data_IF_659486396825
#
_entry.id   IF_659486396825
#
_cell.length_a   1.000
_cell.length_b   1.000
_cell.length_c   1.000
_cell.angle_alpha   90.00
_cell.angle_beta   90.00
_cell.angle_gamma   90.00
#
_symmetry.space_group_name_H-M   'P 1'
#
loop_
_entity.id
_entity.type
_entity.pdbx_description
1 polymer ?
#
# COMPACT_ATOMS: atom_id res chain seq x y z
N UNK A 1 -6.04 23.07 0.38
CA UNK A 1 -4.40 23.48 0.68
C UNK A 1 -3.94 23.78 -0.79
N UNK A 2 -3.05 24.64 -1.52
CA UNK A 2 -2.63 24.29 -2.64
C UNK A 2 -1.04 24.84 -1.99
N UNK A 3 -0.28 24.15 -2.68
CA UNK A 3 1.41 23.45 -2.29
C UNK A 3 1.82 23.42 -3.43
N UNK A 4 3.05 23.88 -3.19
CA UNK A 4 4.04 24.14 -4.96
C UNK A 4 5.18 23.38 -4.17
N UNK A 5 5.36 21.84 -4.91
CA UNK A 5 6.44 20.67 -4.63
C UNK A 5 6.79 20.71 -6.09
N UNK A 6 8.30 20.58 -5.48
CA UNK A 6 9.45 19.74 -6.86
C UNK A 6 9.84 18.48 -6.44
N UNK A 7 8.94 17.81 -7.69
CA UNK A 7 8.67 16.54 -7.82
C UNK A 7 9.48 15.85 -9.23
N UNK A 8 10.13 14.71 -9.29
CA UNK A 8 10.83 14.52 -10.33
C UNK A 8 9.74 14.59 -11.50
N UNK A 9 10.05 14.80 -12.50
CA UNK A 9 9.51 14.68 -13.60
C UNK A 9 8.76 13.47 -14.25
N UNK A 10 10.20 12.77 -14.18
CA UNK A 10 10.02 10.97 -14.88
C UNK A 10 9.50 10.02 -13.54
N UNK A 11 9.32 10.34 -12.43
CA UNK A 11 8.95 9.54 -11.48
C UNK A 11 7.70 9.83 -11.08
N UNK A 12 6.63 11.33 -11.76
CA UNK A 12 5.88 11.44 -12.05
C UNK A 12 4.79 11.19 -13.06
N UNK A 13 5.47 10.76 -14.26
CA UNK A 13 5.43 10.03 -15.60
C UNK A 13 5.10 9.09 -15.22
N UNK A 14 6.06 8.32 -14.30
CA UNK A 14 5.91 6.93 -14.31
C UNK A 14 4.82 6.60 -13.53
N UNK A 15 4.27 7.00 -12.33
CA UNK A 15 3.66 7.22 -11.67
C UNK A 15 2.40 7.27 -12.26
N UNK A 16 1.71 8.10 -13.24
CA UNK A 16 0.91 8.31 -14.31
C UNK A 16 0.33 7.69 -15.06
N UNK A 17 1.58 6.67 -15.70
CA UNK A 17 1.56 5.97 -16.32
C UNK A 17 1.27 4.39 -15.74
N UNK A 18 1.44 3.90 -14.58
CA UNK A 18 1.13 2.69 -13.75
C UNK A 18 -0.17 2.88 -13.46
N UNK A 19 -0.30 4.22 -12.64
CA UNK A 19 -1.82 4.87 -11.83
C UNK A 19 -2.86 4.49 -13.14
N UNK A 20 -2.85 5.17 -14.42
CA UNK A 20 -3.63 5.20 -15.36
C UNK A 20 -4.59 6.82 -14.76
N UNK A 21 -3.91 7.37 -13.98
CA UNK A 21 -4.57 9.16 -13.58
C UNK A 21 -4.01 10.26 -14.65
N UNK A 22 -4.70 10.47 -14.88
CA UNK A 22 -4.26 11.98 -15.76
C UNK A 22 -3.51 13.24 -15.37
N UNK A 23 -3.46 13.35 -13.93
CA UNK A 23 -3.19 14.64 -13.12
C UNK A 23 -2.33 14.10 -12.47
N UNK A 24 -0.78 15.55 -12.24
CA UNK A 24 0.10 15.51 -11.53
C UNK A 24 -0.81 15.61 -10.15
N UNK A 25 -1.65 16.24 -10.23
CA UNK A 25 -2.27 16.54 -8.41
C UNK A 25 -2.93 15.28 -7.82
N UNK A 26 -3.76 14.52 -8.87
CA UNK A 26 -4.48 13.07 -9.00
C UNK A 26 -3.34 11.78 -8.12
N UNK A 27 -1.94 12.04 -8.87
CA UNK A 27 -1.47 11.12 -8.15
C UNK A 27 -0.53 11.27 -7.22
N UNK A 28 -0.18 12.67 -6.79
CA UNK A 28 -0.65 13.12 -5.42
C UNK A 28 -1.07 12.06 -5.23
N UNK A 29 -2.44 12.76 -4.38
CA UNK A 29 -3.42 12.68 -3.66
C UNK A 29 -3.90 10.73 -3.71
N UNK A 30 -3.67 10.46 -4.63
CA UNK A 30 -3.56 8.86 -4.38
C UNK A 30 -2.16 8.00 -3.89
N UNK A 31 -1.00 8.69 -4.35
CA UNK A 31 0.22 8.05 -3.53
C UNK A 31 -0.24 8.47 -2.25
N UNK A 32 -0.37 9.66 -1.79
CA UNK A 32 -0.86 10.27 -0.11
C UNK A 32 -1.50 8.51 0.61
N UNK A 33 -2.51 8.71 0.24
CA UNK A 33 -3.84 7.53 0.09
C UNK A 33 -3.16 6.24 0.31
N UNK A 34 -2.72 5.68 -0.47
CA UNK A 34 -1.83 4.54 -0.52
C UNK A 34 -1.21 4.30 0.21
N UNK A 35 -0.23 5.22 0.55
CA UNK A 35 1.08 5.31 1.80
C UNK A 35 0.63 5.21 3.19
N UNK A 36 -0.69 6.02 3.32
CA UNK A 36 -1.17 5.92 4.64
C UNK A 36 -2.24 4.57 4.76
N UNK A 37 -2.44 4.10 3.91
CA UNK A 37 -3.58 2.72 3.57
C UNK A 37 -2.07 1.89 4.24
N UNK A 38 -1.28 1.31 3.27
CA UNK A 38 -0.08 0.41 3.64
C UNK A 38 0.48 0.45 4.73
N UNK A 39 0.60 1.86 5.86
CA UNK A 39 0.58 1.90 6.68
C UNK A 39 0.32 1.46 7.93
N UNK A 40 -1.20 1.95 7.85
CA UNK A 40 -1.98 0.95 8.60
C UNK A 40 -2.24 -0.77 8.29
N UNK A 41 -2.37 -0.85 7.09
CA UNK A 41 -2.05 -2.57 6.82
C UNK A 41 -0.90 -2.84 8.00
N UNK A 42 0.20 -2.44 8.28
CA UNK A 42 1.22 -2.33 8.69
C UNK A 42 0.72 -2.48 10.26
N UNK A 43 -0.24 -2.05 10.71
CA UNK A 43 -0.68 -2.31 12.48
C UNK A 43 -1.20 -3.91 12.23
N UNK A 44 -1.69 -4.29 11.57
CA UNK A 44 -2.31 -6.13 11.90
C UNK A 44 -0.99 -6.62 12.72
N UNK A 45 0.15 -6.20 12.36
CA UNK A 45 1.55 -6.58 12.98
C UNK A 45 1.39 -6.60 14.26
N UNK A 46 0.43 -5.86 15.21
CA UNK A 46 0.55 -5.71 16.56
C UNK A 46 -0.15 -6.85 17.16
N UNK A 47 -0.80 -7.80 16.48
CA UNK A 47 -1.52 -9.20 16.38
C UNK A 47 -0.42 -10.31 17.19
N UNK A 48 0.74 -10.46 15.73
CA UNK A 48 1.09 -11.27 15.91
C UNK A 48 1.02 -12.14 17.55
N UNK A 49 1.36 -13.13 17.33
CA UNK A 49 1.21 -14.05 18.85
C UNK A 49 -0.26 -13.98 19.86
N UNK A 50 -0.92 -12.71 19.60
CA UNK A 50 -1.70 -12.81 20.26
C UNK A 50 -3.11 -13.29 19.88
N UNK A 51 -3.58 -13.89 18.69
CA UNK A 51 -4.65 -14.00 18.36
C UNK A 51 -4.49 -15.36 18.46
N UNK A 52 -5.29 -16.40 18.68
CA UNK A 52 -5.63 -17.29 19.16
C UNK A 52 -5.91 -18.19 17.28
N UNK A 53 -5.33 -18.80 17.11
CA UNK A 53 -4.91 -19.74 15.78
C UNK A 53 -5.55 -20.87 15.67
N UNK A 54 -6.75 -21.13 15.02
CA UNK A 54 -7.00 -22.55 15.06
C UNK A 54 -7.20 -23.15 13.58
N UNK A 55 -6.17 -24.47 13.31
CA UNK A 55 -6.03 -25.34 12.50
C UNK A 55 -4.53 -26.10 12.81
N UNK A 56 -4.57 -27.16 11.92
CA UNK A 56 -3.73 -28.32 11.74
C UNK A 56 -2.64 -27.64 10.63
N UNK A 57 -1.51 -27.25 11.06
CA UNK A 57 -0.59 -26.60 9.70
C UNK A 57 0.02 -27.80 9.07
N UNK A 58 0.21 -29.05 9.61
CA UNK A 58 1.20 -30.06 9.07
C UNK A 58 -0.01 -30.67 8.22
N UNK A 59 -1.38 -30.55 8.39
CA UNK A 59 -2.31 -31.04 7.13
C UNK A 59 -2.27 -30.30 6.13
N UNK A 60 -2.55 -29.00 6.07
CA UNK A 60 -2.62 -27.92 5.49
C UNK A 60 -1.28 -27.74 4.52
N UNK A 61 0.05 -28.31 5.35
CA UNK A 61 0.88 -28.18 4.30
C UNK A 61 1.18 -29.44 3.17
N UNK A 62 0.41 -30.55 3.84
CA UNK A 62 0.30 -31.96 2.87
C UNK A 62 -0.68 -32.29 1.75
N UNK A 63 -1.76 -31.15 1.76
CA UNK A 63 -3.19 -31.09 0.66
C UNK A 63 -2.17 -30.55 -0.63
N UNK A 64 -1.78 -31.43 -1.48
CA UNK A 64 -1.38 -31.48 -2.84
C UNK A 64 -2.53 -31.89 -3.66
#
# INVERSE_FOLDING_TARGET
MRTTLHIDDELIRKAMAVSGVSTKRGVVDLALREMVRVRLQADVRQYRGKLLWEGDLEAMRTDS
#
